data_IF_008511449553
#
_entry.id   IF_008511449553
#
_cell.length_a   1.000
_cell.length_b   1.000
_cell.length_c   1.000
_cell.angle_alpha   90.00
_cell.angle_beta   90.00
_cell.angle_gamma   90.00
#
_symmetry.space_group_name_H-M   'P 1'
#
loop_
_entity.id
_entity.type
_entity.pdbx_description
1 polymer ?
#
# COMPACT_ATOMS: atom_id res chain seq x y z
N UNK A 1 -36.59 33.42 -2.00
CA UNK A 1 -36.30 32.47 -3.22
C UNK A 1 -35.33 32.06 -3.62
N UNK A 2 -33.93 32.53 -2.70
CA UNK A 2 -32.90 31.70 -2.62
C UNK A 2 -32.14 30.66 -1.63
N UNK A 3 -33.01 30.82 -0.50
CA UNK A 3 -32.55 30.00 0.43
C UNK A 3 -33.33 28.28 0.67
N UNK A 4 -34.31 28.15 -0.14
CA UNK A 4 -34.87 27.28 -0.36
C UNK A 4 -34.75 26.64 -1.12
N UNK A 5 -33.68 27.48 -2.70
CA UNK A 5 -33.12 26.32 -3.00
C UNK A 5 -31.58 25.78 -3.19
N UNK A 6 -30.90 26.81 -1.74
CA UNK A 6 -29.63 25.92 -0.87
C UNK A 6 -30.07 24.85 -0.19
N UNK A 7 -31.07 24.74 0.69
CA UNK A 7 -31.66 23.62 1.06
C UNK A 7 -31.81 22.26 0.52
N UNK A 8 -32.22 22.53 -0.54
CA UNK A 8 -33.11 21.36 -1.48
C UNK A 8 -31.78 20.70 -2.03
N UNK A 9 -30.61 21.24 -2.55
CA UNK A 9 -29.39 20.93 -3.29
C UNK A 9 -28.14 20.36 -2.55
N UNK A 10 -28.94 21.00 -1.08
CA UNK A 10 -27.79 21.20 0.28
C UNK A 10 -26.74 19.47 -0.21
N UNK A 11 -27.72 18.55 -0.04
CA UNK A 11 -26.87 16.85 -0.81
C UNK A 11 -26.12 16.82 -1.47
N UNK A 12 -26.80 17.54 -2.72
CA UNK A 12 -25.51 17.25 -3.75
C UNK A 12 -24.56 18.19 -3.81
N UNK A 13 -24.53 19.09 -3.38
CA UNK A 13 -22.96 20.36 -3.36
C UNK A 13 -22.28 19.83 -2.15
N UNK A 14 -22.90 19.04 -0.80
CA UNK A 14 -22.20 18.30 -0.04
C UNK A 14 -21.56 16.78 -0.59
N UNK A 15 -22.44 15.93 -1.58
CA UNK A 15 -22.24 14.87 -1.68
C UNK A 15 -20.60 15.38 -2.97
N UNK A 16 -20.57 16.14 -3.83
CA UNK A 16 -19.83 17.26 -4.82
C UNK A 16 -18.36 17.32 -4.02
N UNK A 17 -19.02 17.97 -2.89
CA UNK A 17 -17.49 18.70 -1.72
C UNK A 17 -16.90 17.07 -1.55
N UNK A 18 -17.83 16.37 -0.76
CA UNK A 18 -17.62 15.06 -0.50
C UNK A 18 -16.56 14.11 -1.69
N UNK A 19 -16.90 13.92 -2.65
CA UNK A 19 -16.20 13.01 -3.84
C UNK A 19 -14.84 13.80 -4.11
N UNK A 20 -15.31 15.62 -4.44
CA UNK A 20 -14.22 16.12 -4.76
C UNK A 20 -12.77 16.17 -3.59
N UNK A 21 -13.28 16.20 -2.66
CA UNK A 21 -12.18 16.20 -1.47
C UNK A 21 -11.34 14.70 -1.42
N UNK A 22 -11.81 13.73 -1.55
CA UNK A 22 -11.84 12.48 -1.91
C UNK A 22 -10.97 12.02 -2.90
N UNK A 23 -11.09 12.60 -4.28
CA UNK A 23 -10.35 12.54 -5.54
C UNK A 23 -8.91 12.71 -5.45
N UNK A 24 -8.51 13.67 -4.76
CA UNK A 24 -7.22 14.06 -4.48
C UNK A 24 -6.35 13.23 -3.92
N UNK A 25 -6.90 12.39 -2.80
CA UNK A 25 -6.00 11.23 -2.47
C UNK A 25 -6.12 9.90 -2.78
N UNK A 26 -6.32 9.39 -4.38
CA UNK A 26 -6.15 8.65 -5.00
C UNK A 26 -5.12 8.81 -5.73
N UNK A 27 -4.20 9.54 -6.16
CA UNK A 27 -3.17 9.69 -6.65
C UNK A 27 -3.20 9.86 -8.33
N UNK A 28 -4.30 9.77 -9.28
CA UNK A 28 -5.09 9.90 -10.05
C UNK A 28 -5.01 11.79 -10.22
N UNK A 29 -3.66 11.90 -11.58
CA UNK A 29 -3.34 13.23 -11.85
C UNK A 29 -3.59 13.40 -13.51
N UNK A 30 -3.85 14.21 -14.26
CA UNK A 30 -3.49 14.17 -15.48
C UNK A 30 -2.13 13.96 -16.23
N UNK A 31 -1.12 14.03 -15.67
CA UNK A 31 0.13 13.83 -15.25
C UNK A 31 0.74 12.42 -15.91
N UNK A 32 -0.21 11.47 -14.35
CA UNK A 32 0.00 9.89 -14.20
C UNK A 32 -0.81 9.56 -15.39
N UNK A 33 -2.00 10.23 -16.22
CA UNK A 33 -2.55 9.70 -17.44
C UNK A 33 -1.91 9.94 -18.51
N UNK A 34 -1.08 10.92 -18.74
CA UNK A 34 0.08 11.14 -19.85
C UNK A 34 0.92 10.65 -19.60
N UNK A 35 1.72 10.36 -18.37
CA UNK A 35 3.01 10.02 -18.34
C UNK A 35 3.05 8.57 -17.47
N UNK A 36 3.20 7.46 -18.00
CA UNK A 36 3.34 6.20 -16.81
C UNK A 36 4.91 6.20 -16.00
N UNK A 37 5.71 7.30 -16.12
CA UNK A 37 6.68 7.44 -15.23
C UNK A 37 6.45 8.44 -14.34
N UNK A 38 5.44 9.42 -14.54
CA UNK A 38 5.39 10.21 -13.10
C UNK A 38 4.43 9.20 -12.23
N UNK A 39 4.50 7.85 -11.94
CA UNK A 39 3.94 7.26 -11.15
C UNK A 39 4.25 7.53 -10.19
N UNK A 40 3.08 7.85 -8.66
CA UNK A 40 3.68 8.48 -7.77
C UNK A 40 4.15 6.78 -6.84
N UNK A 41 3.65 5.58 -7.45
CA UNK A 41 3.50 4.25 -6.89
C UNK A 41 5.12 3.60 -7.14
N UNK A 42 5.69 2.86 -6.17
CA UNK A 42 6.83 1.97 -6.79
C UNK A 42 6.95 1.34 -8.26
N UNK A 43 5.72 0.93 -8.13
CA UNK A 43 5.82 -0.06 -9.50
C UNK A 43 4.95 1.00 -10.64
N UNK A 44 5.96 1.07 -11.63
CA UNK A 44 5.57 2.07 -12.95
C UNK A 44 4.78 1.45 -13.67
N UNK A 45 3.50 2.46 -14.09
CA UNK A 45 2.20 2.45 -15.07
C UNK A 45 0.92 1.52 -14.22
N UNK A 46 0.89 1.84 -13.09
CA UNK A 46 -0.01 1.12 -12.39
C UNK A 46 -0.94 2.84 -11.40
N UNK A 47 -0.85 3.97 -11.65
CA UNK A 47 -1.25 4.97 -10.89
C UNK A 47 -2.73 5.24 -11.42
N UNK A 48 -2.83 4.94 -12.52
CA UNK A 48 -4.16 5.16 -13.40
C UNK A 48 -4.53 4.00 -13.61
N UNK A 49 -5.90 3.93 -13.42
CA UNK A 49 -7.29 2.83 -14.27
C UNK A 49 -6.84 2.78 -15.90
N UNK A 50 -6.39 3.81 -16.86
CA UNK A 50 -6.28 3.80 -18.14
C UNK A 50 -4.93 2.75 -18.20
N UNK A 51 -3.86 3.33 -17.28
CA UNK A 51 -2.92 2.29 -16.98
C UNK A 51 -3.17 0.51 -17.07
N UNK A 52 -3.89 0.44 -16.29
CA UNK A 52 -4.23 -0.73 -15.40
C UNK A 52 -5.05 -1.77 -16.98
N UNK A 53 -5.92 -0.88 -17.46
CA UNK A 53 -6.71 -1.38 -18.59
C UNK A 53 -5.49 -2.12 -19.59
N UNK A 54 -4.50 -1.17 -20.02
CA UNK A 54 -3.99 -1.38 -21.22
C UNK A 54 -2.81 -2.51 -20.63
N UNK A 55 -2.75 -2.68 -19.61
CA UNK A 55 -1.68 -4.12 -19.10
C UNK A 55 -2.61 -5.28 -19.35
N UNK A 56 -3.95 -4.79 -19.11
CA UNK A 56 -4.58 -6.48 -19.05
C UNK A 56 -4.81 -7.02 -17.92
N UNK A 57 -4.50 -6.38 -16.52
CA UNK A 57 -4.62 -7.05 -15.45
C UNK A 57 -5.46 -6.47 -14.33
N UNK A 58 -6.93 -5.79 -15.57
CA UNK A 58 -7.58 -5.21 -14.73
C UNK A 58 -8.71 -5.64 -13.81
N UNK A 59 -9.13 -7.06 -14.01
CA UNK A 59 -9.72 -7.51 -12.75
C UNK A 59 -8.97 -7.81 -11.52
N UNK A 60 -7.92 -8.50 -11.77
CA UNK A 60 -6.96 -8.69 -10.99
C UNK A 60 -5.67 -8.41 -10.97
N UNK A 61 -4.61 -7.36 -9.92
CA UNK A 61 -3.25 -6.91 -10.61
C UNK A 61 -2.81 -7.52 -8.50
N UNK A 62 -1.62 -8.35 -9.12
CA UNK A 62 -1.02 -8.11 -7.23
C UNK A 62 0.40 -8.12 -8.12
N UNK A 63 1.14 -7.24 -7.57
CA UNK A 63 2.38 -7.04 -8.10
C UNK A 63 2.99 -6.52 -6.41
N UNK A 64 4.60 -7.12 -6.64
CA UNK A 64 6.00 -6.53 -5.80
C UNK A 64 6.82 -6.30 -6.03
N UNK A 65 7.11 -4.75 -5.86
CA UNK A 65 8.41 -4.14 -6.00
C UNK A 65 9.32 -4.50 -4.67
N UNK A 66 10.46 -4.42 -4.95
CA UNK A 66 11.66 -4.14 -3.74
C UNK A 66 12.80 -3.09 -4.20
N UNK A 67 12.62 -2.64 -3.00
CA UNK A 67 13.51 -1.71 -2.70
C UNK A 67 14.88 -1.50 -1.77
N UNK A 68 15.63 -1.27 -2.62
CA UNK A 68 17.35 -1.91 -1.76
C UNK A 68 17.81 -3.19 -2.58
N UNK A 69 18.64 -3.79 -1.87
CA UNK A 69 19.59 -4.57 -2.47
C UNK A 69 19.38 -5.75 -1.32
N UNK A 70 18.43 -6.86 -1.73
CA UNK A 70 18.27 -7.71 -0.91
C UNK A 70 19.29 -9.21 -0.52
N UNK A 71 20.89 -8.58 -1.07
CA UNK A 71 21.73 -9.50 -1.30
C UNK A 71 22.78 -9.29 -0.45
N UNK A 72 22.43 -7.69 0.23
CA UNK A 72 23.60 -6.80 0.81
C UNK A 72 23.28 -6.79 2.77
N UNK A 73 21.89 -7.60 2.53
CA UNK A 73 21.84 -7.20 4.85
C UNK A 73 20.95 -8.75 5.05
N UNK A 74 21.49 -9.19 6.18
CA UNK A 74 21.20 -10.39 6.98
C UNK A 74 19.46 -10.11 7.07
N UNK A 75 18.68 -11.07 6.95
CA UNK A 75 17.15 -10.49 7.07
C UNK A 75 16.69 -11.59 8.33
N UNK A 76 16.81 -11.23 9.14
CA UNK A 76 16.89 -12.22 10.41
C UNK A 76 15.31 -12.19 10.68
N UNK A 77 14.74 -10.93 10.71
CA UNK A 77 13.29 -10.24 11.35
C UNK A 77 12.51 -9.60 9.74
N UNK A 78 11.41 -9.95 9.93
CA UNK A 78 10.32 -9.24 8.22
C UNK A 78 9.24 -9.34 9.47
N UNK A 79 8.93 -8.05 9.23
CA UNK A 79 7.40 -7.32 9.66
C UNK A 79 7.29 -6.66 8.68
N UNK A 80 5.52 -6.75 8.45
CA UNK A 80 4.85 -5.83 7.76
C UNK A 80 3.59 -5.10 7.90
N UNK A 81 2.84 -3.67 6.82
CA UNK A 81 2.27 -2.89 7.49
C UNK A 81 1.23 -2.90 6.17
N UNK A 82 -0.25 -2.99 6.70
CA UNK A 82 -0.57 -2.61 5.15
C UNK A 82 -2.17 -1.64 5.57
N UNK A 83 -2.29 -1.03 4.69
CA UNK A 83 -3.16 0.06 3.96
C UNK A 83 -4.16 -0.98 2.91
N UNK A 84 -5.41 -0.60 3.32
CA UNK A 84 -6.64 -0.94 2.67
C UNK A 84 -7.75 0.15 2.07
N UNK A 85 -8.19 -0.06 1.18
CA UNK A 85 -9.30 0.56 0.85
C UNK A 85 -10.71 -0.91 0.03
N UNK A 86 -11.50 -0.37 0.03
CA UNK A 86 -12.69 -0.58 0.02
C UNK A 86 -13.83 -0.17 -1.22
N UNK A 87 -13.74 -0.44 -2.07
CA UNK A 87 -14.88 0.70 -3.06
C UNK A 87 -14.08 2.41 -3.08
N UNK A 88 -12.85 2.40 -2.71
CA UNK A 88 -12.23 3.90 -2.30
C UNK A 88 -12.94 4.83 -2.06
N UNK A 89 -14.00 4.40 -0.96
CA UNK A 89 -14.53 5.18 0.09
C UNK A 89 -13.88 4.86 1.23
N UNK A 90 -13.96 3.24 1.96
CA UNK A 90 -13.54 3.11 3.06
C UNK A 90 -12.30 2.69 2.99
N UNK A 91 -11.05 3.39 3.73
CA UNK A 91 -10.05 3.11 3.72
C UNK A 91 -9.45 2.50 5.44
N UNK A 92 -9.07 1.93 5.91
CA UNK A 92 -8.36 1.16 6.69
C UNK A 92 -6.92 0.91 6.79
N UNK A 93 -5.54 0.75 7.98
CA UNK A 93 -4.67 0.19 8.21
C UNK A 93 -3.55 1.62 7.65
N UNK A 94 -2.67 1.13 8.17
CA UNK A 94 -1.20 2.10 7.75
C UNK A 94 -0.19 1.26 7.02
N UNK A 95 0.00 1.75 6.18
CA UNK A 95 1.18 1.19 5.41
C UNK A 95 2.93 1.83 5.87
N UNK A 96 2.73 2.98 6.62
CA UNK A 96 3.77 3.42 6.72
C UNK A 96 4.79 2.84 7.32
N UNK A 97 6.28 3.11 7.05
CA UNK A 97 7.34 2.66 8.00
C UNK A 97 7.43 3.16 9.30
N UNK A 98 6.79 3.87 9.65
CA UNK A 98 7.12 4.53 11.00
C UNK A 98 6.18 2.96 11.83
N UNK A 99 4.72 2.93 11.60
CA UNK A 99 4.36 1.66 11.91
C UNK A 99 4.62 0.91 11.95
N UNK A 100 5.28 -0.23 10.81
CA UNK A 100 6.43 -0.88 11.32
C UNK A 100 7.22 -0.82 11.98
N UNK A 101 8.03 0.13 12.26
CA UNK A 101 9.05 0.31 12.73
C UNK A 101 8.86 0.83 14.74
N UNK A 102 7.58 1.08 14.91
CA UNK A 102 6.93 0.81 15.93
C UNK A 102 6.44 -0.38 16.70
N UNK A 103 5.83 -1.22 15.25
CA UNK A 103 5.13 -2.46 15.89
C UNK A 103 6.30 -3.84 15.97
N UNK A 104 7.54 -3.33 15.10
CA UNK A 104 8.38 -4.51 14.85
C UNK A 104 9.40 -4.04 16.15
N UNK A 105 10.72 -5.08 16.01
CA UNK A 105 12.15 -5.10 17.36
C UNK A 105 13.38 -4.99 15.71
N UNK A 106 13.10 -4.53 14.46
CA UNK A 106 13.58 -4.41 13.67
C UNK A 106 14.52 -3.05 13.84
N UNK A 107 15.83 -2.94 14.30
CA UNK A 107 17.15 -1.66 14.45
C UNK A 107 17.91 -1.83 13.31
N UNK A 108 18.01 -2.39 12.57
CA UNK A 108 18.68 -2.53 11.10
C UNK A 108 17.83 -2.72 9.39
N UNK A 109 17.32 -1.77 8.72
CA UNK A 109 16.70 -2.38 7.76
C UNK A 109 17.84 -3.02 6.44
N UNK A 110 17.48 -3.99 5.96
CA UNK A 110 18.02 -4.60 5.16
C UNK A 110 17.80 -4.19 4.03
N UNK A 111 16.39 -4.63 3.53
CA UNK A 111 15.44 -4.62 2.57
C UNK A 111 14.13 -3.71 2.54
N UNK A 112 13.20 -3.26 1.76
CA UNK A 112 12.20 -2.96 2.18
C UNK A 112 11.24 -3.36 0.88
N UNK A 113 10.41 -4.62 1.14
CA UNK A 113 9.43 -4.71 0.02
C UNK A 113 7.91 -3.84 -0.07
N UNK A 114 7.54 -3.67 -1.59
CA UNK A 114 6.15 -3.43 -1.49
C UNK A 114 5.27 -4.02 -2.39
N UNK A 115 4.21 -4.37 -1.57
CA UNK A 115 3.04 -5.38 -2.47
C UNK A 115 1.96 -4.53 -2.93
N UNK A 116 1.37 -4.23 -3.78
CA UNK A 116 0.51 -3.80 -3.86
C UNK A 116 -1.07 -4.91 -4.40
N UNK A 117 -1.81 -5.01 -4.36
CA UNK A 117 -3.22 -6.13 -4.85
C UNK A 117 -4.26 -4.72 -5.00
N UNK A 118 -4.89 -4.75 -6.08
CA UNK A 118 -5.89 -4.11 -6.92
C UNK A 118 -6.85 -5.18 -7.47
N UNK A 119 -8.20 -5.27 -6.81
CA UNK A 119 -9.14 -5.67 -7.93
C UNK A 119 -10.15 -4.38 -8.12
N UNK A 120 -10.81 -5.10 -9.71
CA UNK A 120 -11.24 -4.01 -10.89
C UNK A 120 -10.51 -2.71 -10.78
N UNK A 121 -8.90 -2.87 -11.03
CA UNK A 121 -8.18 -1.11 -11.02
C UNK A 121 -7.57 -0.89 -10.27
N UNK A 122 -8.60 -1.50 -8.79
CA UNK A 122 -8.59 -1.18 -7.82
C UNK A 122 -9.39 -0.26 -7.30
N UNK A 123 -10.66 0.08 -7.99
CA UNK A 123 -12.28 0.47 -7.73
C UNK A 123 -12.82 -0.82 -6.59
N UNK A 124 -12.84 -1.54 -6.49
CA UNK A 124 -13.39 -2.72 -5.40
C UNK A 124 -12.79 -2.33 -4.16
N UNK A 125 -11.71 -2.97 -4.52
CA UNK A 125 -10.53 -3.39 -3.42
C UNK A 125 -9.12 -2.94 -3.58
N UNK A 126 -8.24 -2.12 -2.86
CA UNK A 126 -6.71 -1.79 -2.96
C UNK A 126 -6.48 -1.85 -1.77
N UNK A 127 -5.00 -2.81 -2.15
CA UNK A 127 -4.19 -3.02 -0.95
C UNK A 127 -3.19 -2.55 -0.90
N UNK A 128 -2.23 -1.94 -0.06
CA UNK A 128 -0.51 -1.65 -0.03
C UNK A 128 -0.60 -2.10 1.10
N UNK A 129 0.71 -2.74 1.30
CA UNK A 129 1.73 -3.48 2.09
C UNK A 129 3.29 -2.87 1.86
N UNK A 130 3.72 -2.55 2.87
CA UNK A 130 5.07 -2.39 3.03
C UNK A 130 5.31 -3.70 3.74
N UNK A 131 6.41 -3.96 3.69
CA UNK A 131 7.21 -5.28 3.97
C UNK A 131 8.88 -5.24 4.31
N UNK A 132 9.17 -4.92 5.59
CA UNK A 132 10.73 -4.29 6.28
C UNK A 132 10.94 -5.73 6.83
N UNK A 133 12.05 -5.65 6.13
CA UNK A 133 13.12 -7.16 6.24
C UNK A 133 14.41 -6.49 7.08
N UNK A 134 14.81 -6.91 7.81
CA UNK A 134 16.21 -6.60 8.46
C UNK A 134 16.92 -7.57 9.58
N UNK A 135 17.24 -6.82 10.74
CA UNK A 135 18.02 -7.46 12.00
C UNK A 135 17.10 -6.47 13.16
N UNK A 136 16.99 -7.54 14.29
CA UNK A 136 16.12 -7.09 15.17
C UNK A 136 17.22 -7.82 16.29
N UNK A 137 16.74 -7.42 18.38
CA UNK A 137 17.36 -7.56 19.01
C UNK A 137 17.45 -8.97 19.01
N UNK A 138 18.55 -10.37 19.18
CA UNK A 138 18.73 -11.28 19.09
C UNK A 138 17.72 -12.06 20.24
N UNK A 139 16.44 -12.93 20.09
CA UNK A 139 15.62 -13.44 21.26
C UNK A 139 14.78 -14.45 20.30
N UNK A 140 14.92 -14.43 19.31
CA UNK A 140 14.65 -15.70 18.15
C UNK A 140 16.19 -16.41 17.89
N UNK A 141 16.95 -16.69 18.35
CA UNK A 141 18.07 -17.78 17.99
C UNK A 141 18.12 -19.09 18.79
N UNK A 142 17.50 -18.92 19.51
CA UNK A 142 17.83 -19.85 20.72
C UNK A 142 16.51 -21.09 20.56
N UNK A 143 15.21 -20.71 20.02
CA UNK A 143 14.44 -21.58 19.88
C UNK A 143 14.74 -22.74 18.77
N UNK A 144 15.46 -22.18 17.84
CA UNK A 144 16.19 -23.25 16.73
C UNK A 144 17.60 -24.04 16.87
N UNK A 145 18.24 -23.78 18.26
CA UNK A 145 18.74 -24.58 18.76
C UNK A 145 18.70 -25.10 19.52
N UNK A 146 17.57 -25.23 20.27
CA UNK A 146 16.89 -26.58 20.93
C UNK A 146 16.05 -27.38 20.49
N UNK A 147 15.79 -27.23 19.08
CA UNK A 147 15.43 -28.60 18.40
C UNK A 147 16.62 -29.65 17.45
N UNK A 148 17.86 -29.32 17.74
CA UNK A 148 18.94 -29.82 17.31
C UNK A 148 19.84 -31.08 18.65
N UNK A 149 19.63 -31.16 19.54
CA UNK A 149 20.12 -31.61 20.29
C UNK A 149 19.39 -32.77 20.82
N UNK A 150 18.54 -33.91 20.28
CA UNK A 150 18.51 -34.83 20.86
C UNK A 150 19.01 -35.93 20.59
N UNK A 151 20.04 -36.75 21.64
CA UNK A 151 20.85 -37.77 21.28
C UNK A 151 19.91 -38.79 21.02
N UNK A 152 19.73 -39.63 20.05
CA UNK A 152 19.73 -41.00 19.68
C UNK A 152 20.50 -42.13 20.83
#
# INVERSE_FOLDING_TARGET
MIETFLIRHSYKIVLVLFVGLHSFCSGVNILTVTNAESSTHPIVGDSNFIQILSKGNWIFSKQSAIGGNPQQGESILSSSACSRSFLGLVGWGDSSMEEILRRSRIKKIAFVEYTQEAWFSGLLFHSFCTIVNGEGDELEKDSKILKGNDPL
#
